data_IF_549796664915
#
_entry.id   IF_549796664915
#
_cell.length_a   1.000
_cell.length_b   1.000
_cell.length_c   1.000
_cell.angle_alpha   90.00
_cell.angle_beta   90.00
_cell.angle_gamma   90.00
#
_symmetry.space_group_name_H-M   'P 1'
#
loop_
_entity.id
_entity.type
_entity.pdbx_description
1 polymer ?
#
# COMPACT_ATOMS: atom_id res chain seq x y z
N UNK A 1 2.13 -37.11 46.06
CA UNK A 1 0.51 -36.81 45.36
C UNK A 1 0.78 -35.18 45.07
N UNK A 2 0.54 -34.61 43.79
CA UNK A 2 1.00 -33.53 43.50
C UNK A 2 -0.82 -33.17 42.85
N UNK A 3 -1.18 -32.14 44.10
CA UNK A 3 -2.85 -31.98 42.52
C UNK A 3 -2.65 -30.97 41.92
N UNK A 4 -2.79 -31.79 40.39
CA UNK A 4 -2.60 -30.33 39.40
C UNK A 4 -4.80 -30.25 39.47
N UNK A 5 -4.91 -28.29 39.74
CA UNK A 5 -5.77 -27.48 39.31
C UNK A 5 -5.83 -27.44 37.77
N UNK A 6 -6.92 -27.90 37.16
CA UNK A 6 -6.97 -27.29 35.86
C UNK A 6 -7.44 -25.37 35.96
N UNK A 7 -6.17 -24.85 35.34
CA UNK A 7 -7.16 -23.16 35.37
C UNK A 7 -8.39 -23.41 34.02
N UNK A 8 -9.48 -23.11 34.97
CA UNK A 8 -10.36 -22.34 34.31
C UNK A 8 -10.11 -20.94 33.72
N UNK A 9 -9.44 -20.96 32.33
CA UNK A 9 -9.81 -19.71 31.46
C UNK A 9 -11.27 -19.55 31.80
N UNK A 10 -11.64 -18.69 32.37
CA UNK A 10 -12.72 -17.79 31.75
C UNK A 10 -12.49 -16.95 30.24
N UNK A 11 -13.10 -17.62 29.37
CA UNK A 11 -13.78 -17.13 28.10
C UNK A 11 -14.36 -15.72 28.29
N UNK A 12 -13.45 -14.41 28.31
CA UNK A 12 -14.00 -13.31 27.78
C UNK A 12 -15.03 -13.55 26.86
N UNK A 13 -16.27 -13.24 26.86
CA UNK A 13 -16.93 -12.41 25.51
C UNK A 13 -16.65 -12.18 24.94
N UNK A 14 -15.90 -12.35 24.08
CA UNK A 14 -15.37 -11.46 22.35
C UNK A 14 -15.99 -10.38 22.43
N UNK A 15 -15.78 -9.34 22.68
CA UNK A 15 -16.75 -7.81 22.16
C UNK A 15 -17.16 -8.11 20.77
N UNK A 16 -18.09 -8.24 20.62
CA UNK A 16 -18.60 -7.97 19.18
C UNK A 16 -17.99 -7.04 18.13
N UNK A 17 -16.74 -7.04 17.78
CA UNK A 17 -16.31 -5.80 16.95
C UNK A 17 -16.89 -5.53 15.36
N UNK A 18 -17.10 -4.89 15.21
CA UNK A 18 -17.90 -4.51 14.04
C UNK A 18 -16.91 -3.47 13.17
N UNK A 19 -16.48 -3.95 11.58
CA UNK A 19 -15.79 -2.98 10.56
C UNK A 19 -16.65 -2.87 9.63
N UNK A 20 -16.86 -1.81 9.40
CA UNK A 20 -17.79 -1.17 8.09
C UNK A 20 -16.56 -1.62 7.19
N UNK A 21 -16.92 -2.48 5.76
CA UNK A 21 -15.97 -2.93 4.76
C UNK A 21 -16.26 -1.48 3.77
N UNK A 22 -17.52 -1.83 3.27
CA UNK A 22 -17.98 -1.40 1.87
C UNK A 22 -19.22 -0.54 2.24
N UNK A 23 -19.41 0.56 1.41
CA UNK A 23 -21.10 0.87 1.46
C UNK A 23 -21.29 1.63 -0.95
N UNK A 24 -22.10 0.55 -0.78
CA UNK A 24 -22.33 0.64 -2.30
C UNK A 24 -22.57 -1.26 -2.64
N UNK A 25 -22.67 -0.80 -3.56
CA UNK A 25 -22.70 -2.62 -4.40
C UNK A 25 -22.34 -3.07 -5.77
N UNK A 26 -21.91 -3.91 -5.39
CA UNK A 26 -21.05 -4.35 -7.20
C UNK A 26 -22.22 -5.42 -7.40
N UNK A 27 -23.12 -5.89 -7.24
CA UNK A 27 -23.56 -6.78 -7.65
C UNK A 27 -23.90 -7.07 -9.03
N UNK A 28 -23.83 -8.17 -9.50
CA UNK A 28 -24.29 -8.66 -11.26
C UNK A 28 -25.45 -8.75 -11.59
N UNK A 29 -26.74 -7.63 -10.23
CA UNK A 29 -28.29 -7.61 -10.84
C UNK A 29 -27.95 -6.71 -11.83
N UNK A 30 -28.26 -6.94 -13.25
CA UNK A 30 -28.35 -5.52 -14.06
C UNK A 30 -29.91 -4.88 -14.11
N UNK A 31 -30.91 -5.77 -12.78
CA UNK A 31 -32.04 -5.02 -12.51
C UNK A 31 -32.06 -3.90 -12.16
N UNK A 32 -31.11 -3.60 -11.23
CA UNK A 32 -30.28 -2.95 -10.14
C UNK A 32 -29.49 -2.07 -10.46
N UNK A 33 -30.12 -0.80 -10.38
CA UNK A 33 -28.72 0.34 -10.42
C UNK A 33 -27.92 0.54 -8.91
N UNK A 34 -26.47 0.45 -9.42
CA UNK A 34 -25.37 0.58 -8.65
C UNK A 34 -24.58 0.67 -8.81
N UNK A 35 -22.98 1.15 -8.17
CA UNK A 35 -21.86 1.84 -8.28
C UNK A 35 -21.04 1.10 -9.49
N UNK A 36 -21.24 0.19 -10.22
CA UNK A 36 -20.64 -0.56 -11.02
C UNK A 36 -21.37 -0.57 -12.53
N UNK A 37 -22.24 -0.35 -12.89
CA UNK A 37 -23.66 -0.30 -14.19
C UNK A 37 -24.16 0.43 -14.12
N UNK A 38 -23.55 1.73 -12.87
CA UNK A 38 -24.45 3.46 -13.29
C UNK A 38 -23.21 4.00 -13.83
N UNK A 39 -23.29 4.98 -14.32
CA UNK A 39 -22.42 5.89 -15.27
C UNK A 39 -22.76 7.09 -14.67
N UNK A 40 -22.66 7.62 -13.38
CA UNK A 40 -23.51 8.88 -12.84
C UNK A 40 -22.67 9.94 -12.10
N UNK A 41 -23.00 11.33 -12.13
CA UNK A 41 -22.40 11.86 -10.69
C UNK A 41 -22.57 11.16 -9.52
N UNK A 42 -21.84 11.40 -8.44
CA UNK A 42 -21.54 10.92 -7.41
C UNK A 42 -23.53 11.72 -6.31
N UNK A 43 -23.20 13.11 -6.91
CA UNK A 43 -24.25 13.68 -5.90
C UNK A 43 -25.56 13.50 -6.66
N UNK A 44 -26.16 12.93 -8.06
CA UNK A 44 -27.39 12.42 -8.60
C UNK A 44 -27.52 10.84 -8.18
N UNK A 45 -26.62 10.46 -7.08
CA UNK A 45 -27.14 8.93 -7.32
C UNK A 45 -28.01 8.88 -6.29
N UNK A 46 -29.30 7.67 -7.09
CA UNK A 46 -30.54 7.39 -6.16
C UNK A 46 -30.77 6.43 -5.40
N UNK A 47 -29.74 5.27 -6.02
CA UNK A 47 -30.08 3.96 -5.75
C UNK A 47 -29.53 3.51 -4.13
N UNK A 48 -29.80 2.65 -3.52
CA UNK A 48 -29.52 2.52 -2.77
C UNK A 48 -28.22 1.67 -2.35
N UNK A 49 -27.30 1.98 -1.54
CA UNK A 49 -25.91 1.77 -1.31
C UNK A 49 -25.73 1.40 -0.02
N UNK A 50 -25.69 -0.03 0.04
CA UNK A 50 -25.90 -0.76 1.70
C UNK A 50 -24.34 -0.87 1.78
N UNK A 51 -24.55 -0.81 3.10
CA UNK A 51 -23.32 -0.91 4.13
C UNK A 51 -22.84 -2.74 4.40
N UNK A 52 -21.64 -3.11 4.09
CA UNK A 52 -21.11 -4.27 4.21
C UNK A 52 -20.34 -4.43 5.35
N UNK A 53 -20.77 -5.26 6.36
CA UNK A 53 -19.90 -5.79 7.85
C UNK A 53 -18.99 -6.57 8.00
N UNK A 54 -18.32 -6.40 8.41
CA UNK A 54 -17.51 -7.89 8.82
C UNK A 54 -17.81 -7.90 10.07
N UNK A 55 -17.22 -8.71 10.90
CA UNK A 55 -16.37 -9.42 12.28
C UNK A 55 -14.86 -9.19 12.07
N UNK A 56 -14.40 -9.46 13.28
CA UNK A 56 -12.68 -9.27 13.57
C UNK A 56 -11.98 -10.74 12.65
N UNK A 57 -13.07 -11.46 12.38
CA UNK A 57 -12.35 -12.93 11.69
C UNK A 57 -12.03 -12.50 10.18
N UNK A 58 -12.34 -10.87 9.77
CA UNK A 58 -11.54 -10.33 8.53
C UNK A 58 -10.39 -9.96 9.01
N UNK A 59 -9.38 -10.70 9.34
CA UNK A 59 -7.92 -10.54 9.68
C UNK A 59 -7.52 -9.61 8.84
N UNK A 60 -6.98 -9.61 7.34
CA UNK A 60 -6.45 -8.76 6.40
C UNK A 60 -7.47 -7.11 6.18
N UNK A 61 -8.12 -7.14 6.29
CA UNK A 61 -8.92 -5.39 6.36
C UNK A 61 -8.46 -5.27 8.38
N UNK A 62 -9.05 -5.97 8.99
CA UNK A 62 -8.34 -5.30 10.20
C UNK A 62 -6.77 -5.08 10.60
N UNK A 63 -5.83 -6.19 10.04
CA UNK A 63 -4.32 -5.12 9.75
C UNK A 63 -4.47 -4.24 9.39
N UNK A 64 -5.36 -4.18 7.91
CA UNK A 64 -4.62 -2.62 7.15
C UNK A 64 -5.15 -1.45 8.21
N UNK A 65 -6.29 -1.56 8.67
CA UNK A 65 -7.01 -0.37 9.70
C UNK A 65 -5.89 -0.32 10.55
N UNK A 66 -5.47 -1.24 11.62
CA UNK A 66 -4.16 -0.81 12.63
C UNK A 66 -3.23 -0.44 11.91
N UNK A 67 -2.76 -0.71 11.23
CA UNK A 67 -1.35 -0.12 9.95
C UNK A 67 -1.93 1.38 9.80
N UNK A 68 -3.08 1.41 8.95
CA UNK A 68 -3.15 2.76 8.69
C UNK A 68 -3.70 3.81 10.09
N UNK A 69 -4.29 3.66 10.97
CA UNK A 69 -4.12 4.07 12.67
C UNK A 69 -3.23 4.03 12.66
N UNK A 70 -2.44 3.58 13.17
CA UNK A 70 -1.09 3.86 13.76
C UNK A 70 0.00 4.18 13.25
N UNK A 71 -0.07 4.49 11.63
CA UNK A 71 0.63 5.24 11.10
C UNK A 71 0.05 6.85 10.80
N UNK A 72 -1.16 7.23 11.30
CA UNK A 72 -1.68 8.20 11.13
C UNK A 72 -1.18 8.93 12.78
N UNK A 73 -1.18 7.97 13.74
CA UNK A 73 -1.02 8.33 14.99
C UNK A 73 0.20 9.06 15.11
N UNK A 74 1.46 9.01 14.52
CA UNK A 74 2.57 9.25 14.00
C UNK A 74 2.35 10.62 13.65
N UNK A 75 2.01 10.83 12.29
CA UNK A 75 1.62 11.70 11.97
C UNK A 75 1.03 13.16 12.55
N UNK A 76 -0.18 12.80 13.24
CA UNK A 76 -0.93 13.92 14.72
C UNK A 76 -0.63 13.70 15.65
N UNK A 77 1.14 12.99 15.94
CA UNK A 77 1.34 13.35 17.22
C UNK A 77 1.50 14.76 18.17
N UNK A 78 1.11 15.95 17.48
CA UNK A 78 1.31 16.81 18.16
C UNK A 78 -0.22 17.57 18.27
N UNK A 79 -1.31 16.52 17.96
CA UNK A 79 -3.11 16.49 18.52
C UNK A 79 -2.76 15.26 18.99
N UNK A 80 -2.33 15.38 20.51
CA UNK A 80 -2.29 14.48 21.61
C UNK A 80 -3.37 13.43 21.56
N UNK A 81 -4.60 14.42 21.68
CA UNK A 81 -5.81 13.58 22.37
C UNK A 81 -6.51 13.25 20.51
N UNK A 82 -6.24 13.54 19.22
CA UNK A 82 -6.20 12.44 18.34
C UNK A 82 -5.85 11.40 18.06
N UNK A 83 -4.34 11.60 18.51
CA UNK A 83 -3.48 10.50 17.87
C UNK A 83 -3.60 9.49 19.23
N UNK A 84 -3.60 9.67 20.54
CA UNK A 84 -3.84 8.90 21.36
C UNK A 84 -5.94 8.34 20.83
N UNK A 85 -6.36 8.56 20.20
CA UNK A 85 -7.61 7.92 20.11
C UNK A 85 -7.21 6.84 19.02
N UNK A 86 -6.37 7.46 17.99
CA UNK A 86 -5.78 6.33 16.88
C UNK A 86 -4.90 4.92 17.46
N UNK A 87 -4.35 5.26 18.22
CA UNK A 87 -3.59 4.52 18.64
C UNK A 87 -4.32 3.41 19.68
N UNK A 88 -5.44 4.21 20.30
CA UNK A 88 -6.13 3.41 21.37
C UNK A 88 -7.51 2.04 20.36
N UNK A 89 -7.98 3.26 19.51
CA UNK A 89 -8.34 2.06 18.16
C UNK A 89 -7.79 0.57 17.88
N UNK A 90 -6.67 1.26 17.35
CA UNK A 90 -5.65 0.49 16.61
C UNK A 90 -5.33 -0.76 16.72
N UNK A 91 -4.67 -0.49 18.95
CA UNK A 91 -4.68 -1.28 19.85
C UNK A 91 -5.97 -2.33 20.35
N UNK A 92 -7.03 -2.25 20.59
CA UNK A 92 -8.27 -2.77 20.74
C UNK A 92 -8.59 -3.95 19.39
N UNK A 93 -8.82 -2.90 18.27
CA UNK A 93 -8.50 -3.71 16.83
C UNK A 93 -7.44 -4.15 16.92
N UNK A 94 -6.53 -4.86 16.78
CA UNK A 94 -5.70 -5.66 16.63
C UNK A 94 -5.59 -6.72 17.64
N UNK A 95 -5.99 -6.30 19.20
CA UNK A 95 -5.84 -7.92 20.65
C UNK A 95 -6.83 -8.43 20.12
N UNK A 96 -8.22 -7.86 18.85
CA UNK A 96 -9.30 -8.53 18.68
C UNK A 96 -8.82 -9.48 17.70
N UNK A 97 -7.75 -9.21 16.87
CA UNK A 97 -8.19 -9.86 15.63
C UNK A 97 -6.97 -10.78 15.87
N UNK A 98 -5.44 -10.72 16.26
CA UNK A 98 -5.27 -11.64 16.73
C UNK A 98 -5.33 -13.13 17.68
N UNK A 99 -6.10 -12.52 18.23
CA UNK A 99 -7.16 -12.80 19.59
C UNK A 99 -8.60 -14.30 18.84
N UNK A 100 -8.66 -13.77 17.66
CA UNK A 100 -9.35 -15.10 17.24
C UNK A 100 -8.61 -16.45 17.25
N UNK A 101 -9.56 -17.14 17.23
CA UNK A 101 -9.30 -18.61 17.26
C UNK A 101 -8.38 -18.69 15.35
N UNK A 102 -7.31 -19.69 15.07
CA UNK A 102 -6.56 -19.19 13.90
C UNK A 102 -7.43 -20.46 12.68
N UNK A 103 -8.44 -20.88 13.00
CA UNK A 103 -9.11 -21.89 11.83
C UNK A 103 -10.72 -20.94 11.56
N UNK A 104 -10.77 -19.28 12.13
CA UNK A 104 -11.61 -18.14 12.06
C UNK A 104 -11.06 -17.13 11.49
N UNK A 105 -9.65 -16.90 11.59
CA UNK A 105 -8.90 -15.71 10.81
C UNK A 105 -9.01 -16.24 9.21
N UNK A 106 -9.45 -15.05 8.52
CA UNK A 106 -9.40 -15.17 6.94
C UNK A 106 -9.62 -14.25 6.41
N UNK A 107 -9.77 -14.41 5.07
CA UNK A 107 -9.53 -12.96 4.09
C UNK A 107 -11.15 -12.25 3.93
N UNK A 108 -11.72 -11.20 4.11
CA UNK A 108 -12.66 -10.10 4.20
C UNK A 108 -13.59 -11.03 3.00
N UNK A 109 -12.94 -11.19 1.97
CA UNK A 109 -13.67 -11.46 0.22
C UNK A 109 -13.92 -12.84 0.65
N UNK A 110 -13.54 -13.94 1.40
CA UNK A 110 -14.02 -14.97 1.54
C UNK A 110 -15.42 -15.06 2.36
N UNK A 111 -15.65 -13.74 3.06
CA UNK A 111 -16.68 -14.15 3.93
C UNK A 111 -17.80 -13.33 3.03
N UNK A 112 -18.63 -14.09 2.43
CA UNK A 112 -19.82 -13.73 1.74
C UNK A 112 -20.42 -12.28 1.78
N UNK A 113 -21.32 -12.16 3.22
CA UNK A 113 -21.81 -11.11 3.67
C UNK A 113 -21.21 -9.72 3.89
N UNK A 114 -20.07 -9.86 3.73
CA UNK A 114 -18.88 -8.66 4.11
C UNK A 114 -18.00 -8.44 3.76
N UNK A 115 -17.43 -9.03 2.65
CA UNK A 115 -16.44 -8.62 1.68
C UNK A 115 -16.52 -9.71 -0.26
N UNK A 116 -17.66 -10.57 -0.12
CA UNK A 116 -17.88 -11.55 -1.48
C UNK A 116 -17.96 -10.81 -2.50
N UNK A 117 -18.74 -9.42 -2.39
CA UNK A 117 -18.79 -8.65 -3.59
C UNK A 117 -17.53 -7.67 -4.34
N UNK A 118 -16.92 -7.88 -3.18
CA UNK A 118 -15.15 -7.23 -3.64
C UNK A 118 -14.35 -8.31 -4.45
N UNK A 119 -14.64 -9.06 -4.02
CA UNK A 119 -14.20 -10.02 -4.87
C UNK A 119 -13.56 -10.16 -5.95
N UNK A 120 -14.53 -9.86 -7.30
CA UNK A 120 -14.14 -9.59 -8.49
C UNK A 120 -13.16 -7.82 -8.70
N UNK A 121 -13.09 -6.99 -7.74
CA UNK A 121 -12.32 -5.95 -7.30
C UNK A 121 -11.29 -5.81 -6.49
N UNK A 122 -11.11 -6.21 -5.59
CA UNK A 122 -10.29 -6.15 -4.61
C UNK A 122 -10.29 -7.12 -3.60
N UNK A 123 -9.84 -8.66 -4.47
CA UNK A 123 -9.89 -9.77 -3.80
C UNK A 123 -8.28 -9.85 -3.12
N UNK A 124 -9.03 -10.21 -1.82
CA UNK A 124 -7.55 -10.53 -1.17
C UNK A 124 -6.70 -11.73 -1.07
N UNK A 125 -5.55 -12.29 -0.77
CA UNK A 125 -5.10 -13.22 -1.07
C UNK A 125 -3.96 -14.05 0.13
N UNK A 126 -3.79 -13.45 1.09
CA UNK A 126 -3.45 -13.41 2.66
C UNK A 126 -4.04 -12.54 3.35
N UNK A 127 -3.93 -12.34 4.59
CA UNK A 127 -4.07 -11.83 5.56
C UNK A 127 -2.87 -11.57 6.77
N UNK A 128 -2.18 -13.17 6.62
CA UNK A 128 -0.73 -12.66 7.40
C UNK A 128 0.26 -11.59 7.35
N UNK A 129 0.62 -11.02 6.18
CA UNK A 129 1.01 -9.78 6.05
C UNK A 129 0.69 -8.50 6.09
N UNK A 130 -1.21 -8.31 6.08
CA UNK A 130 -1.66 -7.25 7.04
C UNK A 130 -1.59 -7.43 8.60
N UNK A 131 -1.32 -8.46 9.06
CA UNK A 131 -1.90 -8.68 10.25
C UNK A 131 0.07 -8.60 10.84
N UNK A 132 0.73 -8.77 10.09
CA UNK A 132 2.79 -8.70 10.48
C UNK A 132 2.61 -7.22 9.98
N UNK A 133 1.92 -6.92 8.52
CA UNK A 133 2.04 -5.35 8.75
C UNK A 133 1.23 -4.18 9.80
N UNK A 134 0.26 -4.28 10.19
CA UNK A 134 -0.57 -3.87 11.19
C UNK A 134 0.53 -4.39 12.85
N UNK A 135 0.76 -5.30 12.98
CA UNK A 135 1.62 -5.08 14.08
C UNK A 135 2.71 -4.37 13.89
N UNK A 136 3.42 -4.41 12.69
CA UNK A 136 4.92 -4.11 12.78
C UNK A 136 4.54 -2.34 12.87
N UNK A 137 3.51 -1.70 12.07
CA UNK A 137 3.01 0.04 12.12
C UNK A 137 2.64 0.26 13.58
N UNK A 138 1.80 -0.64 14.36
CA UNK A 138 1.30 -0.47 15.66
C UNK A 138 2.64 -0.24 16.98
N UNK A 139 3.56 -1.33 16.88
CA UNK A 139 5.17 -1.28 17.32
C UNK A 139 5.63 0.39 17.83
N UNK A 140 5.73 0.52 15.90
CA UNK A 140 5.81 2.30 15.57
C UNK A 140 5.00 3.30 16.61
N UNK A 141 3.76 2.94 16.33
CA UNK A 141 3.01 4.01 17.29
C UNK A 141 2.95 4.00 18.81
N UNK A 142 3.60 2.85 19.41
CA UNK A 142 3.43 2.87 20.55
C UNK A 142 4.68 2.55 21.61
N UNK A 143 5.57 1.51 20.52
CA UNK A 143 7.59 0.91 20.91
C UNK A 143 6.68 -0.12 21.96
N UNK A 144 5.63 -0.56 22.41
CA UNK A 144 5.24 -2.24 23.19
C UNK A 144 5.62 -3.23 21.85
N UNK A 145 6.86 -3.90 22.63
CA UNK A 145 7.18 -4.71 21.83
C UNK A 145 6.46 -6.12 21.81
N UNK A 146 5.35 -6.23 22.48
CA UNK A 146 4.30 -7.20 22.23
C UNK A 146 4.18 -7.38 20.55
N UNK A 147 3.96 -5.97 20.11
CA UNK A 147 3.52 -5.80 18.56
C UNK A 147 4.51 -6.40 17.90
N UNK A 148 5.59 -5.60 17.94
CA UNK A 148 6.72 -6.52 17.17
C UNK A 148 7.32 -7.84 17.62
N UNK A 149 6.84 -8.46 18.50
CA UNK A 149 6.98 -10.15 18.90
C UNK A 149 6.19 -10.62 17.74
N UNK A 150 4.47 -10.45 17.86
CA UNK A 150 4.19 -11.00 16.80
C UNK A 150 4.25 -10.49 15.41
N UNK A 151 4.39 -9.53 15.02
CA UNK A 151 4.81 -9.29 13.58
C UNK A 151 6.04 -10.11 13.09
N UNK A 152 7.46 -10.21 14.29
CA UNK A 152 8.51 -11.13 13.81
C UNK A 152 8.39 -12.68 13.57
N UNK A 153 6.88 -13.07 14.76
CA UNK A 153 7.17 -14.40 15.17
C UNK A 153 6.20 -15.06 13.65
N UNK A 154 5.21 -13.55 13.07
CA UNK A 154 4.44 -14.56 12.25
C UNK A 154 5.00 -14.04 10.69
N UNK A 155 6.54 -13.27 10.75
CA UNK A 155 6.73 -12.49 9.19
C UNK A 155 7.29 -14.16 8.49
N UNK A 156 8.01 -15.29 8.85
CA UNK A 156 8.09 -16.06 7.97
C UNK A 156 7.03 -16.96 7.70
N UNK A 157 5.65 -17.04 8.08
CA UNK A 157 4.22 -17.73 7.99
C UNK A 157 3.87 -16.63 6.76
N UNK A 158 3.96 -15.33 6.70
CA UNK A 158 3.19 -14.55 5.68
C UNK A 158 4.11 -14.38 4.65
N UNK A 159 5.66 -15.28 4.60
CA UNK A 159 6.53 -15.53 3.44
C UNK A 159 6.35 -17.16 2.87
N UNK A 160 5.37 -17.52 3.52
CA UNK A 160 5.24 -18.91 3.23
C UNK A 160 3.53 -18.70 1.75
N UNK A 161 2.77 -17.77 2.97
CA UNK A 161 1.42 -17.88 2.07
C UNK A 161 1.77 -16.57 1.07
N UNK A 162 2.75 -16.16 0.64
CA UNK A 162 2.41 -15.35 -0.25
C UNK A 162 2.85 -16.10 -1.79
N UNK A 163 1.69 -15.74 -2.55
CA UNK A 163 1.84 -15.95 -4.08
C UNK A 163 2.61 -15.56 -4.94
N UNK A 164 2.93 -16.29 -5.46
CA UNK A 164 4.47 -16.63 -6.43
C UNK A 164 4.08 -15.13 -7.65
N UNK A 165 3.06 -14.70 -8.40
CA UNK A 165 2.34 -13.96 -8.63
C UNK A 165 2.19 -11.95 -7.99
N UNK A 166 2.79 -11.91 -6.76
CA UNK A 166 2.67 -11.38 -5.99
C UNK A 166 3.94 -10.82 -5.10
N UNK A 167 5.18 -11.61 -5.63
CA UNK A 167 6.52 -11.78 -5.07
C UNK A 167 7.15 -10.29 -5.51
N UNK A 168 7.64 -9.78 -4.29
CA UNK A 168 8.63 -8.03 -4.83
C UNK A 168 7.41 -6.80 -5.27
N UNK A 169 6.32 -7.29 -5.10
CA UNK A 169 5.41 -6.06 -5.68
C UNK A 169 4.51 -5.88 -4.34
N UNK A 170 4.96 -4.60 -3.75
CA UNK A 170 4.17 -3.39 -2.84
C UNK A 170 2.32 -3.11 -3.57
N UNK A 171 1.93 -3.46 -2.65
CA UNK A 171 0.25 -2.39 -3.42
C UNK A 171 -0.88 -2.90 -2.03
N UNK A 172 -1.74 -2.54 -2.75
CA UNK A 172 -3.00 -2.40 -1.71
C UNK A 172 -3.68 -4.29 -1.07
N UNK A 173 -3.06 -4.87 -2.09
CA UNK A 173 -2.85 -6.43 -1.35
C UNK A 173 -1.96 -7.44 -0.64
N UNK A 174 -0.99 -6.74 -1.49
CA UNK A 174 0.35 -7.50 -0.57
C UNK A 174 1.29 -6.74 -0.30
N UNK A 175 1.21 -6.56 1.67
CA UNK A 175 2.47 -5.78 2.38
C UNK A 175 3.78 -6.27 2.82
N UNK A 176 3.86 -7.30 2.33
CA UNK A 176 5.15 -8.27 2.98
C UNK A 176 6.49 -7.35 2.38
N UNK A 177 6.25 -7.15 1.16
CA UNK A 177 7.74 -6.62 0.50
C UNK A 177 7.98 -5.52 0.89
N UNK A 178 6.88 -4.37 1.85
CA UNK A 178 7.20 -2.95 2.22
C UNK A 178 7.99 -3.48 4.01
N UNK A 179 6.88 -4.46 4.04
CA UNK A 179 7.18 -4.99 6.08
C UNK A 179 8.74 -5.09 6.00
N UNK A 180 9.14 -5.97 4.89
CA UNK A 180 10.62 -6.29 5.36
C UNK A 180 11.70 -5.28 5.08
N UNK A 181 10.97 -3.88 4.30
CA UNK A 181 12.16 -2.84 4.19
C UNK A 181 11.72 -1.96 5.84
N UNK A 182 10.61 -2.08 6.12
CA UNK A 182 10.51 -1.72 7.61
C UNK A 182 11.19 -2.66 8.50
N UNK A 183 11.37 -3.64 8.53
CA UNK A 183 11.46 -4.75 9.44
C UNK A 183 13.46 -4.24 9.16
N UNK A 184 13.60 -3.77 8.22
CA UNK A 184 15.27 -3.70 7.65
C UNK A 184 15.61 -2.25 7.94
N UNK A 185 14.49 -1.49 8.34
CA UNK A 185 15.41 0.18 8.98
C UNK A 185 15.37 -0.38 10.95
N UNK A 186 14.13 -1.22 10.97
CA UNK A 186 14.83 -1.52 12.52
C UNK A 186 15.96 -2.22 13.18
N UNK A 187 16.38 -3.15 11.92
CA UNK A 187 17.69 -3.41 12.32
C UNK A 187 18.88 -2.55 11.85
N UNK A 188 18.78 -2.16 11.15
CA UNK A 188 20.01 -0.96 10.75
C UNK A 188 19.77 0.48 11.57
N UNK A 189 18.78 0.82 12.58
CA UNK A 189 19.15 2.15 13.31
C UNK A 189 18.16 1.98 14.84
N UNK A 190 17.27 0.90 14.95
CA UNK A 190 16.92 0.59 16.06
C UNK A 190 16.80 -1.46 16.75
N UNK A 191 18.21 -1.85 16.51
CA UNK A 191 18.11 -3.31 16.42
C UNK A 191 17.85 -3.33 18.00
N UNK A 192 16.77 -4.35 18.20
CA UNK A 192 16.28 -4.85 19.69
C UNK A 192 17.07 -6.08 20.02
N UNK A 193 17.76 -6.69 19.17
CA UNK A 193 18.40 -8.10 19.15
C UNK A 193 17.12 -9.05 19.74
N UNK A 194 17.63 -10.08 20.31
CA UNK A 194 16.83 -11.32 20.78
C UNK A 194 15.20 -10.66 20.98
N UNK A 195 14.51 -11.52 20.89
CA UNK A 195 14.52 -12.69 19.86
C UNK A 195 13.87 -12.47 18.65
N UNK A 196 14.36 -11.02 18.07
CA UNK A 196 13.75 -10.51 16.74
C UNK A 196 14.90 -10.41 15.33
N UNK A 197 16.08 -11.22 16.08
CA UNK A 197 17.13 -11.59 14.77
C UNK A 197 17.09 -12.23 13.67
N UNK A 198 15.97 -13.18 13.70
CA UNK A 198 16.07 -13.73 12.73
C UNK A 198 15.15 -13.05 11.32
N UNK A 199 13.93 -13.01 12.09
CA UNK A 199 13.22 -11.92 11.36
C UNK A 199 13.69 -10.63 10.76
N UNK A 200 14.70 -9.76 11.41
CA UNK A 200 15.45 -9.23 11.15
C UNK A 200 16.27 -9.29 10.09
N UNK A 201 16.93 -10.46 10.23
CA UNK A 201 17.68 -11.11 9.00
C UNK A 201 17.22 -11.09 7.93
N UNK A 202 16.14 -11.74 7.78
CA UNK A 202 15.86 -12.30 6.48
C UNK A 202 15.17 -11.27 5.74
N UNK A 203 14.35 -10.27 6.67
CA UNK A 203 13.78 -8.94 5.90
C UNK A 203 14.85 -8.09 5.11
N UNK A 204 16.19 -8.24 5.40
CA UNK A 204 17.20 -7.50 4.78
C UNK A 204 17.59 -8.13 3.53
N UNK A 205 17.59 -9.64 3.96
CA UNK A 205 18.13 -10.43 2.65
C UNK A 205 17.14 -10.63 1.70
N UNK A 206 15.63 -10.32 2.17
CA UNK A 206 14.75 -10.20 0.90
C UNK A 206 14.69 -8.83 0.31
N UNK A 207 14.78 -7.38 0.77
CA UNK A 207 15.26 -6.03 1.09
C UNK A 207 16.63 -6.20 -0.25
N UNK A 208 17.72 -6.51 0.27
CA UNK A 208 18.52 -6.52 -0.58
C UNK A 208 18.26 -7.63 -2.27
N UNK A 209 17.82 -8.40 -2.22
CA UNK A 209 17.04 -9.23 -3.34
C UNK A 209 16.07 -8.45 -3.88
N UNK A 210 14.83 -8.19 -3.24
CA UNK A 210 13.97 -7.10 -3.98
C UNK A 210 14.78 -5.80 -4.52
N UNK A 211 15.74 -5.21 -3.85
CA UNK A 211 16.15 -4.16 -5.13
C UNK A 211 16.59 -4.49 -6.32
N UNK A 212 18.16 -5.90 -6.11
CA UNK A 212 18.31 -6.77 -7.13
C UNK A 212 16.88 -7.10 -8.46
N UNK A 213 16.38 -7.32 -8.22
CA UNK A 213 15.00 -7.87 -8.73
C UNK A 213 14.39 -6.72 -9.83
N UNK A 214 14.28 -5.57 -9.46
CA UNK A 214 14.35 -4.24 -9.79
C UNK A 214 15.45 -3.75 -10.71
N UNK A 215 16.56 -3.68 -10.50
CA UNK A 215 17.77 -3.57 -10.97
C UNK A 215 18.17 -4.37 -12.10
N UNK A 216 18.20 -5.96 -12.00
CA UNK A 216 19.17 -6.66 -13.37
C UNK A 216 18.29 -7.71 -13.83
N UNK A 217 16.98 -7.13 -14.20
CA UNK A 217 16.17 -8.06 -14.84
C UNK A 217 16.34 -9.38 -14.15
N UNK A 218 15.88 -9.44 -13.53
CA UNK A 218 15.92 -11.15 -12.55
C UNK A 218 15.04 -11.80 -12.67
N UNK A 219 13.84 -10.71 -12.11
CA UNK A 219 12.83 -11.18 -11.60
C UNK A 219 11.42 -10.21 -13.19
N UNK A 220 11.95 -8.96 -13.16
CA UNK A 220 11.25 -8.20 -13.85
C UNK A 220 11.38 -7.70 -15.59
N UNK A 221 10.94 -7.78 -16.11
CA UNK A 221 10.91 -7.15 -17.49
C UNK A 221 10.97 -5.66 -17.27
N UNK A 222 11.60 -5.05 -18.51
CA UNK A 222 11.18 -3.47 -18.87
C UNK A 222 10.62 -3.10 -19.63
N UNK A 223 9.52 -2.40 -20.24
CA UNK A 223 9.06 -2.32 -21.38
C UNK A 223 10.07 -1.28 -22.12
N UNK A 224 10.48 -1.04 -23.59
CA UNK A 224 11.28 -0.29 -24.54
C UNK A 224 11.66 0.71 -24.22
N UNK A 225 10.71 1.72 -23.34
CA UNK A 225 10.63 2.93 -22.32
C UNK A 225 11.21 3.02 -21.42
N UNK A 226 11.45 2.08 -20.53
CA UNK A 226 12.56 1.26 -19.47
C UNK A 226 11.25 1.35 -18.45
N UNK A 227 10.13 1.46 -18.21
CA UNK A 227 9.12 0.77 -17.83
C UNK A 227 8.96 -0.28 -16.74
N UNK A 228 9.00 -0.56 -15.81
CA UNK A 228 9.39 -1.65 -15.07
C UNK A 228 8.15 -2.21 -15.06
N UNK A 229 8.24 -3.41 -15.07
CA UNK A 229 6.44 -4.54 -15.73
C UNK A 229 6.53 -5.69 -14.29
N UNK A 230 5.91 -5.25 -13.17
CA UNK A 230 5.76 -5.91 -11.95
C UNK A 230 4.75 -7.44 -12.17
N UNK A 231 3.94 -6.51 -12.70
CA UNK A 231 2.49 -7.51 -12.94
C UNK A 231 1.99 -7.23 -14.46
N UNK A 232 2.69 -8.05 -15.23
CA UNK A 232 2.76 -7.94 -17.17
C UNK A 232 1.15 -7.59 -17.18
N UNK A 233 0.55 -9.22 -16.82
CA UNK A 233 -0.70 -9.85 -16.96
C UNK A 233 -1.98 -8.83 -16.30
N UNK A 234 -1.47 -7.89 -15.77
CA UNK A 234 -2.65 -6.66 -15.09
C UNK A 234 -2.56 -5.56 -15.11
N UNK A 235 -3.79 -5.13 -14.94
CA UNK A 235 -3.94 -3.74 -15.74
C UNK A 235 -2.93 -2.59 -14.43
N UNK A 236 -2.67 -1.35 -15.07
CA UNK A 236 -2.42 -0.01 -14.55
C UNK A 236 -1.10 -0.59 -14.01
N UNK A 237 -0.42 -1.04 -15.19
CA UNK A 237 1.37 -1.08 -14.54
C UNK A 237 2.14 0.00 -13.28
N UNK A 238 1.78 1.71 -13.68
CA UNK A 238 1.87 2.60 -13.03
C UNK A 238 1.87 2.61 -11.54
N UNK A 239 0.88 1.98 -10.98
CA UNK A 239 0.53 1.86 -9.50
C UNK A 239 2.04 1.07 -8.80
N UNK A 240 2.37 0.20 -9.83
CA UNK A 240 3.10 -0.67 -8.81
C UNK A 240 4.75 -0.61 -9.63
N UNK A 241 4.76 0.11 -10.51
CA UNK A 241 6.43 1.12 -10.44
C UNK A 241 6.51 2.05 -10.10
N UNK A 242 5.47 2.86 -9.44
CA UNK A 242 5.68 4.19 -8.56
C UNK A 242 6.02 3.39 -6.91
N UNK A 243 5.22 2.62 -6.59
CA UNK A 243 5.81 1.76 -5.20
C UNK A 243 6.93 0.99 -5.52
N UNK A 244 7.59 0.68 -6.77
CA UNK A 244 8.94 -0.22 -6.79
C UNK A 244 9.84 1.28 -6.65
N UNK A 245 9.63 2.03 -7.25
CA UNK A 245 10.19 3.78 -6.72
C UNK A 245 10.36 4.22 -5.43
N UNK A 246 9.09 4.05 -4.99
CA UNK A 246 9.23 4.59 -3.39
C UNK A 246 10.14 3.84 -2.66
N UNK A 247 10.23 2.79 -3.04
CA UNK A 247 10.96 1.86 -2.09
C UNK A 247 12.61 1.37 -2.57
N UNK A 248 12.87 1.72 -3.60
CA UNK A 248 14.22 1.84 -4.33
C UNK A 248 14.52 3.04 -3.29
N UNK A 249 13.97 4.26 -3.57
CA UNK A 249 14.24 5.73 -2.70
C UNK A 249 14.49 5.53 -1.38
N UNK A 250 13.53 4.67 -0.87
CA UNK A 250 13.26 4.71 0.69
C UNK A 250 14.81 4.04 1.49
N UNK A 251 14.86 2.58 0.57
CA UNK A 251 16.42 1.97 0.76
C UNK A 251 17.60 2.46 0.78
N UNK A 252 17.60 3.40 -0.49
CA UNK A 252 18.78 3.98 -1.01
C UNK A 252 19.31 4.92 0.23
N UNK A 253 18.45 5.83 1.02
CA UNK A 253 18.23 6.36 1.89
C UNK A 253 18.46 5.78 2.89
N UNK A 254 18.28 4.69 3.26
CA UNK A 254 19.03 3.71 4.68
C UNK A 254 20.88 3.86 4.40
N UNK A 255 20.54 3.14 3.44
CA UNK A 255 21.96 2.80 2.90
C UNK A 255 23.00 4.06 3.19
N UNK A 256 22.60 5.38 2.55
CA UNK A 256 23.34 6.32 3.13
C UNK A 256 23.28 6.96 3.96
N UNK A 257 22.96 6.95 4.94
CA UNK A 257 22.65 7.09 6.79
C UNK A 257 23.63 6.28 7.14
N UNK A 258 23.58 5.20 6.81
CA UNK A 258 24.91 3.94 7.05
C UNK A 258 26.04 4.11 6.24
N UNK A 259 26.34 5.13 5.69
CA UNK A 259 26.98 5.55 4.85
C UNK A 259 27.93 4.50 3.90
N UNK A 260 27.27 3.29 3.37
CA UNK A 260 27.22 2.47 2.76
C UNK A 260 27.21 2.92 1.38
N UNK A 261 27.91 2.83 0.39
CA UNK A 261 28.25 2.89 -1.21
C UNK A 261 26.74 1.82 -1.95
N UNK A 262 26.66 0.69 -0.90
CA UNK A 262 25.65 -0.39 -2.18
C UNK A 262 25.53 -1.42 -1.35
N UNK A 263 24.68 -2.81 -1.50
CA UNK A 263 24.72 -3.79 -0.89
C UNK A 263 24.89 -4.75 -2.26
N UNK A 264 24.93 -6.15 -1.67
CA UNK A 264 25.06 -7.08 -2.62
C UNK A 264 23.52 -7.72 -2.69
N UNK A 265 23.30 -8.73 -3.79
CA UNK A 265 21.91 -8.90 -4.40
C UNK A 265 21.26 -10.21 -2.62
N UNK A 266 22.40 -10.61 -2.92
CA UNK A 266 22.28 -12.28 -1.58
C UNK A 266 23.58 -12.73 -1.18
N UNK A 267 24.17 -13.61 -0.57
CA UNK A 267 24.84 -14.69 -0.41
C UNK A 267 25.20 -15.29 -1.51
N UNK A 268 24.28 -15.64 -1.92
CA UNK A 268 23.86 -16.80 -3.17
C UNK A 268 24.07 -15.99 -4.26
N UNK A 269 24.31 -15.24 -4.98
CA UNK A 269 24.44 -14.08 -5.98
C UNK A 269 25.17 -13.02 -6.22
N UNK A 270 25.73 -13.10 -7.55
CA UNK A 270 27.48 -12.71 -6.85
C UNK A 270 27.38 -10.58 -7.53
N UNK A 271 26.33 -10.53 -7.93
CA UNK A 271 25.47 -9.20 -8.29
C UNK A 271 25.41 -8.55 -7.02
N UNK A 272 25.30 -7.34 -6.85
CA UNK A 272 25.82 -5.98 -6.48
C UNK A 272 25.47 -5.18 -7.08
N UNK A 273 24.99 -3.59 -6.31
CA UNK A 273 23.75 -2.87 -6.72
C UNK A 273 24.59 -1.66 -5.85
N UNK A 274 24.93 -0.72 -6.59
CA UNK A 274 25.21 0.86 -5.55
C UNK A 274 23.99 1.81 -5.46
N UNK A 275 24.08 2.63 -4.35
CA UNK A 275 23.40 3.51 -3.70
C UNK A 275 23.06 4.22 -5.43
N UNK A 276 23.92 4.72 -5.98
CA UNK A 276 23.74 5.58 -7.35
C UNK A 276 22.67 4.94 -8.30
N UNK A 277 22.50 3.63 -8.35
CA UNK A 277 21.76 2.96 -8.95
C UNK A 277 20.53 2.54 -9.14
N UNK A 278 20.06 2.78 -7.18
CA UNK A 278 18.93 2.77 -6.78
C UNK A 278 18.06 3.48 -7.23
N UNK A 279 19.09 5.40 -6.77
CA UNK A 279 18.78 6.42 -7.04
C UNK A 279 18.26 6.62 -8.59
N UNK A 280 18.84 6.21 -9.54
CA UNK A 280 18.36 6.84 -10.80
C UNK A 280 17.86 5.61 -10.76
N UNK A 281 17.38 4.43 -10.80
CA UNK A 281 16.13 3.27 -11.03
C UNK A 281 14.95 3.78 -10.21
N UNK A 282 15.12 4.49 -9.46
CA UNK A 282 13.98 5.32 -8.33
C UNK A 282 13.23 6.37 -9.45
N UNK A 283 14.10 7.53 -9.65
CA UNK A 283 14.17 8.47 -10.15
C UNK A 283 13.32 8.49 -11.91
N UNK A 284 14.07 7.26 -12.50
CA UNK A 284 13.57 6.83 -13.93
C UNK A 284 11.78 6.37 -14.03
N UNK A 285 11.69 5.75 -13.20
CA UNK A 285 10.31 5.61 -13.33
C UNK A 285 9.29 6.58 -12.79
N UNK A 286 9.48 7.55 -11.78
CA UNK A 286 8.71 8.77 -12.10
C UNK A 286 8.99 9.47 -12.78
N UNK A 287 10.38 9.52 -13.49
CA UNK A 287 10.48 10.41 -14.31
C UNK A 287 9.44 9.84 -15.83
N UNK A 288 9.56 8.49 -15.95
CA UNK A 288 8.39 8.05 -16.79
C UNK A 288 7.20 8.37 -16.65
N UNK A 289 6.52 8.45 -15.66
CA UNK A 289 4.87 8.68 -15.22
C UNK A 289 4.91 10.12 -15.74
N UNK A 290 6.29 11.08 -15.02
CA UNK A 290 5.82 11.99 -15.50
C UNK A 290 6.06 12.76 -16.80
N UNK A 291 6.34 12.05 -17.99
CA UNK A 291 6.41 12.07 -19.45
C UNK A 291 8.00 11.70 -20.16
N UNK A 292 8.94 11.21 -19.00
CA UNK A 292 9.70 10.53 -20.13
C UNK A 292 9.68 9.07 -20.38
N UNK A 293 8.70 9.50 -21.40
CA UNK A 293 8.77 7.66 -21.88
C UNK A 293 8.25 8.16 -23.58
N UNK A 294 7.96 7.11 -24.28
CA UNK A 294 7.95 7.24 -25.66
C UNK A 294 6.85 8.04 -26.45
N UNK A 295 6.14 7.90 -25.56
CA UNK A 295 4.45 8.94 -25.85
C UNK A 295 5.05 10.44 -25.42
N UNK A 296 5.68 10.86 -25.05
CA UNK A 296 6.28 12.05 -24.28
C UNK A 296 5.24 12.65 -23.89
N UNK A 297 4.27 12.17 -22.86
CA UNK A 297 2.90 12.02 -22.55
C UNK A 297 3.33 11.92 -20.89
N UNK A 298 2.86 13.07 -19.77
CA UNK A 298 2.72 12.83 -18.20
C UNK A 298 1.44 11.57 -18.42
N UNK A 299 1.38 10.97 -17.32
CA UNK A 299 0.11 9.92 -16.38
C UNK A 299 -0.56 10.47 -15.71
N UNK A 300 0.24 12.11 -15.18
CA UNK A 300 -1.03 12.54 -14.33
C UNK A 300 -1.58 13.34 -14.78
N UNK A 301 -2.97 13.43 -14.80
CA UNK A 301 -3.66 14.92 -15.06
C UNK A 301 -3.25 16.07 -14.71
N UNK A 302 -3.29 16.90 -15.53
CA UNK A 302 -3.28 18.05 -15.58
C UNK A 302 -1.47 18.70 -15.35
N UNK A 303 -0.39 17.67 -15.67
CA UNK A 303 0.77 18.09 -15.57
C UNK A 303 1.57 17.64 -16.64
N UNK A 304 2.58 18.44 -16.80
CA UNK A 304 3.75 18.42 -18.06
C UNK A 304 2.82 19.19 -19.32
N UNK A 305 3.55 18.81 -20.56
CA UNK A 305 2.76 20.08 -22.01
C UNK A 305 1.82 18.88 -22.46
N UNK A 306 1.62 17.22 -21.94
CA UNK A 306 0.31 16.80 -22.61
C UNK A 306 0.84 16.12 -21.32
N UNK A 307 -1.02 15.54 -21.29
CA UNK A 307 -1.55 14.38 -20.23
C UNK A 307 -2.93 14.05 -20.52
N UNK A 308 -3.44 13.00 -20.37
CA UNK A 308 -4.55 12.46 -20.36
C UNK A 308 -5.92 13.22 -20.15
N UNK A 309 -6.86 13.29 -21.03
CA UNK A 309 -8.01 14.02 -20.68
C UNK A 309 -9.30 13.36 -20.84
N UNK A 310 -8.93 12.07 -21.39
CA UNK A 310 -10.14 10.91 -21.55
C UNK A 310 -10.53 9.99 -20.01
N UNK A 311 -10.13 10.33 -19.14
CA UNK A 311 -9.93 9.94 -17.56
C UNK A 311 -11.02 8.59 -17.40
N UNK A 312 -11.19 7.29 -17.13
CA UNK A 312 -12.11 6.87 -16.64
C UNK A 312 -12.68 6.91 -15.55
N UNK A 313 -13.70 8.15 -15.27
CA UNK A 313 -13.90 8.31 -13.85
C UNK A 313 -15.41 9.74 -13.99
N UNK A 314 -16.11 8.73 -13.60
CA UNK A 314 -17.73 9.27 -13.44
C UNK A 314 -18.07 11.06 -13.18
N UNK A 315 -17.30 11.49 -12.41
CA UNK A 315 -17.74 12.64 -12.20
C UNK A 315 -16.66 13.95 -12.87
N UNK A 316 -15.33 13.00 -13.27
CA UNK A 316 -14.50 13.68 -14.08
C UNK A 316 -15.14 14.24 -15.77
N UNK A 317 -16.31 12.97 -16.04
CA UNK A 317 -16.83 13.13 -17.55
C UNK A 317 -18.06 13.64 -17.75
N UNK A 318 -19.01 14.20 -16.35
CA UNK A 318 -20.08 14.10 -16.62
C UNK A 318 -19.73 16.21 -16.01
N UNK A 319 -20.65 17.04 -16.86
CA UNK A 319 -20.50 18.44 -16.44
C UNK A 319 -21.32 18.57 -15.51
N UNK A 320 -20.62 20.00 -15.36
CA UNK A 320 -21.29 20.46 -13.30
C UNK A 320 -22.42 21.16 -14.00
N UNK A 321 -23.48 21.37 -14.85
CA UNK A 321 -24.29 22.41 -15.40
C UNK A 321 -25.77 22.07 -14.71
N UNK A 322 -26.12 22.51 -13.31
CA UNK A 322 -27.01 22.29 -12.36
C UNK A 322 -28.53 21.65 -13.02
N UNK A 323 -28.19 20.85 -13.29
CA UNK A 323 -28.96 19.41 -14.05
C UNK A 323 -28.78 18.13 -12.85
N UNK A 324 -29.59 17.78 -12.73
CA UNK A 324 -28.93 15.98 -12.76
C UNK A 324 -29.54 15.30 -13.77
N UNK A 325 -28.35 14.32 -13.47
CA UNK A 325 -28.48 13.16 -14.78
C UNK A 325 -28.67 12.31 -14.26
N UNK A 326 -29.81 11.05 -15.21
CA UNK A 326 -29.87 9.78 -14.84
C UNK A 326 -28.54 9.00 -15.45
N UNK A 327 -29.00 8.15 -14.85
CA UNK A 327 -27.54 6.46 -14.75
C UNK A 327 -27.60 6.36 -16.60
N UNK A 328 -28.81 6.15 -17.09
CA UNK A 328 -29.06 5.83 -18.68
C UNK A 328 -28.72 7.39 -19.54
N UNK A 329 -28.62 8.14 -18.95
CA UNK A 329 -28.21 9.30 -19.58
C UNK A 329 -26.55 9.07 -19.42
N UNK A 330 -25.88 8.80 -18.68
CA UNK A 330 -24.20 8.59 -18.07
C UNK A 330 -23.59 8.02 -19.65
N UNK A 331 -24.14 6.25 -20.40
CA UNK A 331 -23.55 6.21 -21.19
C UNK A 331 -23.31 6.83 -22.64
N UNK A 332 -23.61 8.35 -22.83
CA UNK A 332 -23.40 10.02 -23.62
C UNK A 332 -22.12 9.95 -22.95
N UNK A 333 -21.51 9.98 -21.56
CA UNK A 333 -20.48 10.67 -21.16
C UNK A 333 -19.96 9.57 -21.07
N UNK A 334 -19.54 8.42 -20.45
CA UNK A 334 -18.97 7.14 -21.12
C UNK A 334 -17.81 7.01 -22.48
N UNK A 335 -18.93 7.35 -23.43
CA UNK A 335 -18.79 7.10 -24.43
C UNK A 335 -17.98 8.09 -25.59
N UNK A 336 -18.19 9.00 -25.03
CA UNK A 336 -17.70 10.21 -25.28
C UNK A 336 -16.05 10.59 -25.89
N UNK A 337 -16.04 10.97 -27.20
CA UNK A 337 -14.23 11.05 -27.28
C UNK A 337 -14.24 12.48 -27.38
N UNK A 338 -14.89 13.39 -26.82
CA UNK A 338 -14.39 14.56 -25.84
C UNK A 338 -13.34 14.22 -24.50
N UNK A 339 -12.81 15.55 -24.42
CA UNK A 339 -12.19 15.83 -22.96
C UNK A 339 -13.11 15.68 -21.84
N UNK A 340 -12.63 15.07 -21.08
CA UNK A 340 -13.86 15.41 -19.70
C UNK A 340 -13.82 16.50 -19.29
N UNK A 341 -14.91 17.51 -19.55
CA UNK A 341 -15.41 18.65 -18.92
C UNK A 341 -14.97 19.15 -17.38
N UNK A 342 -14.50 17.98 -16.72
CA UNK A 342 -13.48 18.34 -14.96
C UNK A 342 -12.69 18.09 -15.45
N UNK A 343 -11.24 18.82 -15.17
CA UNK A 343 -9.91 17.89 -15.07
C UNK A 343 -10.07 17.45 -13.67
N UNK A 344 -9.19 16.42 -13.76
CA UNK A 344 -9.00 15.14 -12.21
C UNK A 344 -7.55 15.95 -12.53
N UNK A 345 -7.05 16.94 -11.87
CA UNK A 345 -6.03 17.28 -11.48
C UNK A 345 -5.11 16.31 -10.07
N UNK A 346 -4.39 15.57 -10.69
CA UNK A 346 -3.55 15.37 -9.98
C UNK A 346 -3.69 13.94 -10.39
N UNK A 347 -4.34 13.42 -10.70
CA UNK A 347 -4.47 11.76 -11.02
C UNK A 347 -3.73 11.07 -11.64
N UNK A 348 -3.42 9.99 -11.01
CA UNK A 348 -2.64 9.14 -12.19
C UNK A 348 -3.10 7.79 -12.54
N UNK A 349 -3.28 8.14 -13.98
CA UNK A 349 -4.07 6.87 -14.85
C UNK A 349 -3.10 5.82 -14.68
N UNK A 350 -4.38 4.76 -15.01
CA UNK A 350 -3.05 3.10 -15.50
C UNK A 350 -2.04 2.96 -16.09
N UNK A 351 -1.74 3.61 -16.68
CA UNK A 351 -0.62 3.98 -18.19
C UNK A 351 -0.37 2.87 -19.35
N UNK A 352 0.44 2.79 -19.93
CA UNK A 352 0.50 1.98 -20.96
C UNK A 352 0.53 0.34 -20.97
N UNK A 353 0.33 0.38 -22.21
CA UNK A 353 0.92 -1.42 -22.44
C UNK A 353 2.30 -1.59 -22.20
N UNK A 354 2.75 -3.11 -22.42
CA UNK A 354 3.90 -3.21 -22.36
C UNK A 354 4.85 -2.89 -23.44
N UNK A 355 4.30 -2.50 -24.59
CA UNK A 355 4.90 -2.15 -25.63
C UNK A 355 5.11 -0.65 -25.41
N UNK A 356 4.73 0.17 -24.32
CA UNK A 356 4.72 1.40 -24.29
C UNK A 356 3.55 2.55 -24.83
N UNK A 357 2.47 1.57 -25.04
CA UNK A 357 1.61 2.32 -26.48
C UNK A 357 0.01 2.21 -25.23
N UNK A 358 0.16 4.20 -25.44
CA UNK A 358 -1.26 4.07 -24.22
C UNK A 358 -2.84 4.26 -25.24
N UNK A 359 -3.65 4.44 -24.79
CA UNK A 359 -4.96 5.20 -25.46
C UNK A 359 -5.31 5.25 -24.14
N UNK A 360 -5.73 6.99 -24.58
CA UNK A 360 -6.65 8.06 -24.00
C UNK A 360 -7.82 7.41 -24.48
N UNK A 361 -9.07 6.57 -24.09
CA UNK A 361 -9.85 6.45 -24.09
C UNK A 361 -10.71 6.16 -22.92
N UNK A 362 -11.87 6.76 -22.46
CA UNK A 362 -12.89 6.70 -21.22
C UNK A 362 -13.18 5.37 -21.05
N UNK A 363 -13.56 4.75 -22.29
CA UNK A 363 -13.98 3.26 -22.23
C UNK A 363 -12.94 1.68 -22.07
N UNK A 364 -11.55 2.60 -21.98
CA UNK A 364 -10.45 1.71 -21.65
C UNK A 364 -10.09 1.90 -20.20
N UNK A 365 -10.56 1.44 -19.27
CA UNK A 365 -9.96 1.34 -17.63
C UNK A 365 -8.89 1.28 -17.07
N UNK A 366 -8.09 0.18 -18.15
CA UNK A 366 -6.79 -0.60 -18.44
C UNK A 366 -6.35 0.39 -18.40
N UNK A 367 -6.15 1.66 -19.03
CA UNK A 367 -5.18 2.30 -19.39
C UNK A 367 -5.47 4.30 -18.71
N UNK A 368 -6.56 4.04 -18.39
CA UNK A 368 -7.69 5.33 -17.79
C UNK A 368 -8.23 5.98 -17.04
N UNK A 369 -8.12 5.08 -15.82
CA UNK A 369 -8.60 4.74 -14.53
C UNK A 369 -7.26 4.88 -13.71
N UNK A 370 -7.93 6.11 -12.81
CA UNK A 370 -6.82 6.43 -11.81
C UNK A 370 -7.48 5.59 -10.39
N UNK A 371 -6.83 5.61 -9.70
CA UNK A 371 -7.15 4.87 -8.17
C UNK A 371 -6.49 5.42 -6.92
N UNK A 372 -7.04 5.17 -6.11
CA UNK A 372 -6.46 5.91 -4.70
C UNK A 372 -5.24 5.42 -4.12
N UNK A 373 -5.27 4.09 -4.34
CA UNK A 373 -3.80 3.55 -4.10
C UNK A 373 -2.85 3.40 -4.91
N UNK A 374 -3.03 3.91 -6.54
CA UNK A 374 -2.22 4.37 -7.07
C UNK A 374 -1.40 5.38 -7.08
N UNK A 375 -2.46 6.65 -6.95
CA UNK A 375 -2.30 8.07 -5.89
C UNK A 375 -1.35 7.89 -4.61
N UNK A 376 -1.88 6.78 -3.66
CA UNK A 376 -0.76 6.61 -2.63
C UNK A 376 0.58 6.66 -2.89
N UNK A 377 0.79 5.73 -4.23
CA UNK A 377 2.45 5.26 -4.19
C UNK A 377 2.81 6.39 -4.69
N UNK A 378 2.04 7.27 -5.62
CA UNK A 378 2.34 8.35 -6.43
C UNK A 378 3.50 9.60 -5.32
N UNK A 379 2.62 9.82 -4.00
CA UNK A 379 2.30 10.89 -3.26
C UNK A 379 3.88 10.23 -2.44
N UNK A 380 3.88 8.71 -2.37
CA UNK A 380 4.82 8.60 -1.55
C UNK A 380 6.03 8.51 -2.71
N UNK A 381 6.13 8.64 -3.66
CA UNK A 381 7.69 8.66 -4.09
C UNK A 381 7.77 9.83 -4.84
N UNK A 382 6.90 10.56 -4.71
CA UNK A 382 7.55 12.28 -5.26
C UNK A 382 8.05 12.81 -3.83
N UNK A 383 7.37 12.69 -2.68
CA UNK A 383 8.14 13.01 -1.26
C UNK A 383 9.31 12.14 -1.50
N UNK A 384 9.52 10.94 -1.57
CA UNK A 384 10.78 10.22 -1.10
C UNK A 384 12.23 11.33 -2.22
N UNK A 385 11.44 11.28 -3.51
CA UNK A 385 12.20 11.53 -4.43
C UNK A 385 12.42 13.53 -4.17
N UNK A 386 12.01 14.10 -3.37
CA UNK A 386 11.95 15.50 -3.17
C UNK A 386 13.17 15.26 -2.06
N UNK A 387 14.00 16.24 -2.48
CA UNK A 387 15.29 16.65 -1.45
C UNK A 387 15.19 17.67 -1.05
N UNK A 388 14.30 17.60 0.41
CA UNK A 388 14.40 19.09 1.03
C UNK A 388 15.67 19.26 1.28
N UNK A 389 16.38 20.79 1.22
CA UNK A 389 17.77 21.57 1.79
C UNK A 389 17.57 20.68 3.22
N UNK A 390 18.96 19.73 3.13
CA UNK A 390 19.23 19.27 4.44
C UNK A 390 19.61 20.68 5.10
N UNK A 391 19.07 20.94 6.42
CA UNK A 391 19.57 21.43 7.38
C UNK A 391 20.83 21.15 7.74
N UNK A 392 22.25 21.60 7.92
CA UNK A 392 23.15 21.22 8.20
C UNK A 392 22.79 20.86 9.84
N UNK A 393 22.78 19.41 10.44
CA UNK A 393 22.94 18.95 11.91
C UNK A 393 23.71 19.72 12.31
N UNK A 394 24.01 19.68 13.38
CA UNK A 394 25.04 19.73 14.43
C UNK A 394 25.41 18.08 15.06
N UNK A 395 26.81 18.35 14.78
CA UNK A 395 27.68 16.63 14.88
C UNK A 395 26.94 16.04 16.61
N UNK A 396 26.35 16.99 17.19
CA UNK A 396 25.64 16.02 18.37
C UNK A 396 24.41 15.16 18.39
N UNK A 397 23.36 15.90 17.42
CA UNK A 397 21.72 14.52 16.47
C UNK A 397 22.31 13.39 16.22
N UNK A 398 21.97 12.38 17.47
CA UNK A 398 22.15 10.66 17.08
C UNK A 398 21.37 10.42 16.07
N UNK A 399 20.29 11.29 15.45
CA UNK A 399 19.25 11.02 14.72
C UNK A 399 19.01 10.92 13.11
N UNK A 400 20.61 10.84 12.95
CA UNK A 400 21.12 10.55 11.11
C UNK A 400 20.06 11.30 10.02
N UNK A 401 18.71 12.00 10.91
CA UNK A 401 17.88 12.53 10.10
C UNK A 401 16.59 11.40 9.35
N UNK A 402 17.09 10.45 9.86
CA UNK A 402 15.85 9.40 9.94
C UNK A 402 14.88 9.37 10.48
N UNK A 403 14.92 10.04 11.64
CA UNK A 403 13.95 10.19 12.93
C UNK A 403 13.39 11.81 13.19
N UNK A 404 13.69 12.45 12.39
CA UNK A 404 13.33 14.10 12.27
C UNK A 404 11.58 13.95 12.71
N UNK A 405 11.14 13.19 12.47
CA UNK A 405 9.55 13.22 12.41
C UNK A 405 9.09 12.64 14.03
N UNK A 406 10.25 11.92 14.59
CA UNK A 406 10.39 11.14 15.37
C UNK A 406 9.00 9.51 15.40
N UNK A 407 9.37 9.27 14.36
CA UNK A 407 8.84 7.02 14.10
C UNK A 407 9.48 6.96 15.22
N UNK A 408 10.58 6.44 16.00
CA UNK A 408 11.84 6.19 16.88
C UNK A 408 11.44 7.01 18.38
N UNK A 409 10.51 7.38 18.91
CA UNK A 409 10.56 8.46 19.98
C UNK A 409 9.47 7.26 20.87
N UNK A 410 8.71 6.95 20.84
CA UNK A 410 7.92 5.68 21.56
C UNK A 410 9.51 4.36 21.64
N UNK A 411 9.85 3.88 20.62
CA UNK A 411 11.10 2.69 20.94
C UNK A 411 11.93 3.11 21.84
N UNK A 412 11.85 1.78 23.11
CA UNK A 412 13.29 2.31 23.88
C UNK A 412 13.87 0.92 23.67
N UNK A 413 15.26 1.22 23.57
CA UNK A 413 16.48 0.25 23.69
C UNK A 413 16.60 0.06 25.08
N UNK A 414 16.87 -1.58 25.30
CA UNK A 414 17.10 -1.94 26.39
C UNK A 414 18.35 -1.98 26.54
N UNK A 415 18.77 -1.64 27.64
CA UNK A 415 20.29 -0.95 28.07
C UNK A 415 21.49 -2.03 27.48
#
# INVERSE_FOLDING_TARGET
>A
MISTRPWAGSLMPYKNTTICTSVGSTSNDTKIENDINCWQRPEDMAYPRPVSLCGSTASDLAGEIVAALSAASLVFKEDTDYSTKLIKSAEELFEIAIGVDQKQKGMYTAILDCGGQATQFYNSTSYQDELVWGGTWLFFATGNTSYLGYATENFFLAEKEELFSEKGIFYWNNKLTANAVLLTRLRFFRDLGYPYEDAFTESSNRTDLLMCSYLFDLAFKKTEGGLILLKPDYGAPLQYAVTASFLSKLYSDYLELLHRSGSSCSPTYSSAFSLDTLRRFSKSQVDYILGDNPMKTSYVVGFGASYPNQVHHRAASIPWDGQAHSCAEGDKWLNSKEANPNELLGAMVGGPDQNDIFLDEREKPWFTEPSISSNAGLVAALIALHEPPRKLLDSSDSKLGIDQMGMFGNIKLIP
#
